data_IF_999890296326
#
_entry.id   IF_999890296326
#
_cell.length_a   1.000
_cell.length_b   1.000
_cell.length_c   1.000
_cell.angle_alpha   90.00
_cell.angle_beta   90.00
_cell.angle_gamma   90.00
#
_symmetry.space_group_name_H-M   'P 1'
#
loop_
_entity.id
_entity.type
_entity.pdbx_description
1 polymer ?
#
# COMPACT_ATOMS: atom_id res chain seq x y z
N UNK A 1 17.00 -27.94 13.77
CA UNK A 1 16.08 -28.65 12.27
C UNK A 1 15.43 -27.58 11.93
N UNK A 2 16.20 -27.61 10.76
CA UNK A 2 15.51 -26.30 10.12
C UNK A 2 13.94 -26.30 9.45
N UNK A 3 12.70 -25.38 9.15
CA UNK A 3 11.60 -25.54 9.02
C UNK A 3 11.73 -26.46 7.88
N UNK A 4 10.94 -27.44 7.98
CA UNK A 4 11.03 -27.37 6.35
C UNK A 4 9.74 -26.84 5.46
N UNK A 5 10.38 -25.85 4.63
CA UNK A 5 9.00 -25.28 3.70
C UNK A 5 8.30 -26.04 2.96
N UNK A 6 6.88 -26.01 3.82
CA UNK A 6 5.51 -26.51 2.73
C UNK A 6 5.72 -25.59 1.81
N UNK A 7 5.58 -26.53 0.67
CA UNK A 7 4.94 -25.99 -1.00
C UNK A 7 3.76 -24.87 -0.44
N UNK A 8 4.03 -23.70 -1.37
CA UNK A 8 2.92 -22.79 -0.81
C UNK A 8 1.39 -23.25 -1.08
N UNK A 9 0.26 -23.56 -0.37
CA UNK A 9 -1.50 -23.76 -0.38
C UNK A 9 -1.77 -23.20 -1.71
N UNK A 10 -2.76 -23.74 -2.01
CA UNK A 10 -3.28 -23.23 -3.78
C UNK A 10 -4.05 -21.73 -3.22
N UNK A 11 -4.18 -21.31 -1.98
CA UNK A 11 -4.54 -19.75 -1.93
C UNK A 11 -3.33 -18.98 -2.32
N UNK A 12 -2.50 -19.22 -1.97
CA UNK A 12 -0.70 -18.68 -1.95
C UNK A 12 -0.98 -18.08 -3.90
N UNK A 13 -0.82 -19.55 -4.35
CA UNK A 13 -0.91 -19.71 -5.92
C UNK A 13 -1.74 -18.91 -6.60
N UNK A 14 -2.72 -19.25 -6.39
CA UNK A 14 -4.25 -18.10 -7.02
C UNK A 14 -3.67 -16.88 -6.27
N UNK A 15 -3.26 -16.39 -5.43
CA UNK A 15 -3.03 -15.06 -4.95
C UNK A 15 -1.46 -14.21 -5.78
N UNK A 16 -0.83 -15.40 -6.06
CA UNK A 16 0.42 -14.72 -7.10
C UNK A 16 -0.39 -14.82 -8.21
N UNK A 17 -0.91 -15.57 -8.61
CA UNK A 17 -1.50 -15.73 -10.37
C UNK A 17 -2.44 -14.49 -10.27
N UNK A 18 -3.15 -13.72 -9.14
CA UNK A 18 -4.03 -12.67 -9.08
C UNK A 18 -3.07 -11.28 -9.40
N UNK A 19 -2.11 -11.30 -8.16
CA UNK A 19 -1.12 -9.89 -8.24
C UNK A 19 -0.19 -10.07 -9.72
N UNK A 20 0.27 -10.66 -10.19
CA UNK A 20 0.89 -10.87 -11.32
C UNK A 20 -0.20 -10.35 -12.37
N UNK A 21 -0.72 -10.92 -12.68
CA UNK A 21 -2.20 -10.80 -13.84
C UNK A 21 -2.55 -9.03 -13.89
N UNK A 22 -3.23 -9.27 -12.66
CA UNK A 22 -3.03 -7.40 -12.41
C UNK A 22 -2.13 -6.38 -12.46
N UNK A 23 -0.95 -6.68 -12.30
CA UNK A 23 0.33 -6.15 -12.63
C UNK A 23 0.92 -5.62 -14.27
N UNK A 24 0.69 -6.98 -14.89
CA UNK A 24 0.15 -6.54 -16.37
C UNK A 24 -0.77 -6.51 -17.01
N UNK A 25 -1.61 -6.16 -16.32
CA UNK A 25 -2.87 -5.30 -17.36
C UNK A 25 -3.61 -6.59 -17.44
N UNK A 26 -3.15 -8.24 -17.38
CA UNK A 26 -4.78 -9.00 -17.59
C UNK A 26 -5.29 -8.85 -17.08
N UNK A 27 -6.47 -9.17 -18.12
CA UNK A 27 -8.24 -9.21 -16.89
C UNK A 27 -8.86 -8.33 -16.50
N UNK A 28 -7.79 -6.54 -16.32
CA UNK A 28 -8.06 -5.94 -15.17
C UNK A 28 -7.56 -4.62 -16.38
N UNK A 29 -7.58 -4.48 -17.15
CA UNK A 29 -7.47 -3.05 -18.03
C UNK A 29 -7.24 -1.80 -17.58
N UNK A 30 -8.64 -1.45 -17.27
CA UNK A 30 -8.83 -0.28 -16.30
C UNK A 30 -8.78 -0.27 -15.01
N UNK A 31 -7.98 -1.41 -14.26
CA UNK A 31 -7.71 -1.59 -12.65
C UNK A 31 -5.74 -1.37 -12.54
N UNK A 32 -5.36 -1.58 -13.83
CA UNK A 32 -3.83 -1.42 -13.98
C UNK A 32 -2.86 -0.42 -13.42
N UNK A 33 -3.98 0.98 -13.72
CA UNK A 33 -3.27 2.30 -13.07
C UNK A 33 -3.85 2.61 -11.58
N UNK A 34 -5.39 1.96 -11.53
CA UNK A 34 -6.38 2.30 -10.13
C UNK A 34 -6.20 1.00 -9.03
N UNK A 35 -6.98 1.00 -8.27
CA UNK A 35 -7.30 -0.13 -7.24
C UNK A 35 -8.29 -1.22 -7.55
N UNK A 36 -8.15 -2.08 -7.36
CA UNK A 36 -8.38 -3.39 -7.76
C UNK A 36 -8.66 -4.52 -6.41
N UNK A 37 -10.32 -4.13 -6.02
CA UNK A 37 -10.25 -5.31 -4.87
C UNK A 37 -9.90 -6.58 -4.68
N UNK A 38 -9.76 -7.11 -5.87
CA UNK A 38 -9.33 -9.24 -6.10
C UNK A 38 -7.95 -8.75 -5.78
N UNK A 39 -7.11 -7.47 -6.68
CA UNK A 39 -5.43 -7.86 -6.05
C UNK A 39 -5.50 -7.15 -4.58
N UNK A 40 -5.75 -6.65 -4.43
CA UNK A 40 -5.87 -6.40 -2.65
C UNK A 40 -5.91 -7.33 -1.64
N UNK A 41 -7.13 -7.90 -2.31
CA UNK A 41 -6.94 -8.86 -1.54
C UNK A 41 -6.46 -10.02 -1.71
N UNK A 42 -5.45 -10.45 -2.50
CA UNK A 42 -4.50 -11.23 -2.94
C UNK A 42 -3.17 -11.03 -2.32
N UNK A 43 -2.69 -9.85 -1.98
CA UNK A 43 -2.41 -8.33 -1.47
C UNK A 43 -1.79 -8.93 -0.22
N UNK A 44 -3.43 -8.95 0.64
CA UNK A 44 -3.43 -9.90 1.82
C UNK A 44 -3.02 -10.93 2.37
N UNK A 45 -3.65 -12.04 1.42
CA UNK A 45 -3.18 -13.51 1.39
C UNK A 45 -1.54 -13.35 1.70
N UNK A 46 -0.95 -12.80 0.30
CA UNK A 46 0.78 -12.62 0.28
C UNK A 46 1.39 -12.21 1.42
N UNK A 47 0.78 -11.24 1.98
CA UNK A 47 1.70 -10.74 3.34
C UNK A 47 1.24 -11.32 4.60
N UNK A 48 0.01 -11.61 4.38
CA UNK A 48 0.04 -12.79 5.90
C UNK A 48 0.36 -13.59 5.92
N UNK A 49 0.91 -14.69 5.00
CA UNK A 49 1.62 -15.58 4.67
C UNK A 49 3.36 -15.40 4.89
N UNK A 50 3.60 -14.50 4.86
CA UNK A 50 5.34 -13.87 4.57
C UNK A 50 6.31 -14.87 3.93
N UNK A 51 5.35 -14.92 3.10
CA UNK A 51 5.97 -15.91 1.80
C UNK A 51 5.87 -14.75 0.54
N UNK A 52 7.12 -13.99 0.57
CA UNK A 52 6.97 -12.68 -0.70
C UNK A 52 8.63 -13.17 -0.66
N UNK A 53 8.97 -13.89 -2.18
CA UNK A 53 10.01 -14.20 -2.86
C UNK A 53 10.41 -12.47 -3.27
N UNK A 54 12.26 -12.52 -3.29
CA UNK A 54 12.76 -10.69 -3.67
C UNK A 54 12.44 -10.62 -5.07
N UNK A 55 12.53 -11.42 -5.70
CA UNK A 55 11.81 -11.18 -7.32
C UNK A 55 10.22 -10.76 -7.48
N UNK A 56 9.85 -11.02 -6.86
CA UNK A 56 8.08 -10.72 -6.62
C UNK A 56 7.81 -9.53 -6.20
N UNK A 57 8.51 -8.62 -4.88
CA UNK A 57 8.60 -7.79 -4.11
C UNK A 57 8.08 -7.10 -5.39
N UNK A 58 8.71 -6.47 -6.38
CA UNK A 58 7.80 -5.63 -6.96
C UNK A 58 6.32 -5.55 -7.05
N UNK A 59 5.93 -6.52 -7.55
CA UNK A 59 4.86 -7.03 -8.24
C UNK A 59 3.83 -6.43 -7.10
N UNK A 60 4.61 -6.90 -5.41
CA UNK A 60 3.67 -6.84 -4.06
C UNK A 60 3.65 -5.32 -4.17
N UNK A 61 4.53 -4.63 -4.06
CA UNK A 61 4.87 -3.02 -4.02
C UNK A 61 3.67 -2.13 -4.48
N UNK A 62 3.56 -2.63 -6.51
CA UNK A 62 3.02 -2.16 -6.85
C UNK A 62 1.15 -2.22 -6.56
N UNK A 63 0.55 -2.93 -5.86
CA UNK A 63 -0.65 -3.43 -5.22
C UNK A 63 -0.74 -2.72 -4.28
N UNK A 64 0.72 -2.75 -3.31
CA UNK A 64 0.36 -1.87 -1.96
C UNK A 64 0.45 -0.13 -2.22
N UNK A 65 0.99 0.00 -3.17
CA UNK A 65 0.87 1.35 -3.46
C UNK A 65 -0.29 1.92 -3.82
N UNK A 66 -1.29 0.91 -4.34
CA UNK A 66 -2.70 0.99 -4.97
C UNK A 66 -3.29 1.15 -4.09
N UNK A 67 -3.57 0.09 -3.21
CA UNK A 67 -3.95 0.14 -2.33
C UNK A 67 -4.27 1.18 -1.10
N UNK A 68 -3.04 1.29 -0.84
CA UNK A 68 -2.45 3.13 0.28
C UNK A 68 -2.93 4.02 -0.47
N UNK A 69 -3.22 4.32 -1.87
CA UNK A 69 -4.16 5.68 -2.15
C UNK A 69 -5.24 5.46 -2.32
N UNK A 70 -5.71 3.90 -2.52
CA UNK A 70 -7.10 4.24 -2.36
C UNK A 70 -7.83 4.39 -1.10
N UNK A 71 -7.17 3.81 -0.29
CA UNK A 71 -7.52 3.50 0.99
C UNK A 71 -6.96 4.95 1.95
N UNK A 72 -6.32 5.50 1.75
CA UNK A 72 -5.98 6.81 2.30
C UNK A 72 -7.03 7.57 3.13
N UNK A 73 -6.78 7.89 4.26
CA UNK A 73 -7.53 8.37 5.03
C UNK A 73 -7.68 9.76 4.58
N UNK A 74 -8.71 10.17 3.61
CA UNK A 74 -8.84 11.41 3.40
C UNK A 74 -9.89 12.54 4.07
N UNK A 75 -10.05 12.47 5.22
CA UNK A 75 -10.65 13.41 6.25
C UNK A 75 -10.68 12.75 7.87
N UNK A 76 -11.72 13.26 8.28
CA UNK A 76 -11.95 12.92 9.90
C UNK A 76 -13.17 11.63 9.98
N UNK A 77 -13.82 10.92 8.81
CA UNK A 77 -14.77 9.82 8.89
C UNK A 77 -13.77 8.33 8.23
N UNK A 78 -12.49 8.67 8.30
CA UNK A 78 -11.40 7.63 8.13
C UNK A 78 -11.50 6.91 6.63
N UNK A 79 -11.40 5.96 6.39
CA UNK A 79 -11.21 5.25 4.77
C UNK A 79 -12.53 4.93 4.25
N UNK A 80 -12.84 5.90 3.12
CA UNK A 80 -14.10 5.73 2.42
C UNK A 80 -14.56 4.13 2.36
N UNK A 81 -13.27 3.38 1.13
CA UNK A 81 -13.65 2.83 0.60
C UNK A 81 -14.04 1.02 1.60
N UNK A 82 -13.88 1.37 3.28
CA UNK A 82 -14.04 0.96 4.25
C UNK A 82 -14.85 1.21 4.97
N UNK A 83 -15.53 2.42 5.03
CA UNK A 83 -16.67 2.92 5.83
C UNK A 83 -15.63 2.95 7.64
N UNK A 84 -14.58 2.53 7.07
CA UNK A 84 -14.26 2.59 9.10
C UNK A 84 -13.16 3.57 9.36
N UNK A 85 -13.00 3.83 10.58
CA UNK A 85 -11.78 4.91 11.17
C UNK A 85 -10.63 4.37 11.14
N UNK A 86 -10.42 3.13 11.49
CA UNK A 86 -9.07 2.02 10.70
C UNK A 86 -8.87 1.52 10.15
N UNK A 87 -8.33 1.59 9.19
CA UNK A 87 -8.54 0.63 7.91
C UNK A 87 -6.94 -0.47 8.38
N UNK A 88 -7.70 -1.74 8.36
CA UNK A 88 -6.44 -2.93 8.40
C UNK A 88 -6.20 -2.98 7.28
N UNK A 89 -6.51 -2.60 5.79
CA UNK A 89 -6.09 -2.23 4.18
C UNK A 89 -4.93 -1.54 3.95
N UNK A 90 -5.03 -0.27 4.47
CA UNK A 90 -3.95 0.80 4.38
C UNK A 90 -2.80 0.53 5.76
N UNK A 91 -3.00 -0.47 6.43
CA UNK A 91 -2.22 -0.77 7.99
C UNK A 91 -1.12 -1.82 6.97
N UNK A 92 -1.56 -2.79 6.46
CA UNK A 92 -1.06 -3.74 5.83
C UNK A 92 -0.04 -3.54 4.98
N UNK A 93 -0.49 -2.46 3.98
CA UNK A 93 0.22 -1.82 2.72
C UNK A 93 1.24 -0.95 3.18
N UNK A 94 0.82 -0.20 4.12
CA UNK A 94 2.12 0.71 4.86
C UNK A 94 3.22 -0.29 5.68
N UNK A 95 2.67 -0.98 6.37
CA UNK A 95 3.37 -2.01 6.51
C UNK A 95 4.53 -2.74 5.59
N UNK A 96 3.77 -3.30 4.84
CA UNK A 96 4.93 -4.09 3.41
C UNK A 96 5.64 -2.85 3.03
N UNK A 97 5.41 -1.39 2.46
CA UNK A 97 6.04 -0.46 2.46
C UNK A 97 7.65 -0.10 2.95
N UNK A 98 6.95 0.02 4.61
CA UNK A 98 8.29 0.07 5.24
C UNK A 98 9.08 -0.92 5.04
N UNK A 99 8.62 -1.79 5.37
CA UNK A 99 9.76 -3.59 5.17
C UNK A 99 10.56 -3.08 3.64
N UNK A 100 9.84 -3.01 2.96
CA UNK A 100 10.67 -2.43 1.44
C UNK A 100 10.99 -0.88 1.17
N UNK A 101 11.43 -0.57 2.38
CA UNK A 101 11.62 0.71 2.40
C UNK A 101 11.13 1.86 1.17
N UNK A 102 10.07 1.50 1.07
CA UNK A 102 9.28 2.27 -0.52
C UNK A 102 8.42 3.70 0.59
N UNK A 103 9.26 4.53 0.16
CA UNK A 103 8.65 5.91 1.03
C UNK A 103 7.92 6.61 0.31
N UNK A 104 6.61 5.42 -0.23
CA UNK A 104 5.68 6.20 -0.75
C UNK A 104 4.51 6.89 -0.02
N UNK A 105 4.15 8.13 -0.58
CA UNK A 105 3.23 8.88 -0.49
C UNK A 105 2.17 9.15 -1.31
N UNK A 106 0.58 8.69 -1.11
CA UNK A 106 -0.78 9.24 -1.71
C UNK A 106 -0.08 10.77 -2.93
N UNK A 107 -0.30 10.45 -4.19
CA UNK A 107 -0.17 11.58 -5.05
C UNK A 107 -1.37 12.54 -4.73
N UNK A 108 -2.24 12.22 -3.93
CA UNK A 108 -3.27 13.36 -3.12
C UNK A 108 -2.66 14.08 -2.01
N UNK A 109 -1.74 13.14 -1.41
CA UNK A 109 -1.17 13.80 0.07
C UNK A 109 0.11 14.76 -0.32
N UNK A 110 0.93 14.15 -1.68
CA UNK A 110 2.19 14.99 -1.87
C UNK A 110 1.63 16.28 -2.38
N UNK A 111 0.75 16.12 -2.82
CA UNK A 111 0.53 18.00 -3.09
C UNK A 111 0.42 18.81 -1.63
N UNK A 112 -0.19 18.15 -1.10
CA UNK A 112 -0.71 18.50 0.79
C UNK A 112 0.36 19.13 1.32
N UNK A 113 1.94 18.30 1.24
CA UNK A 113 2.97 18.32 1.93
C UNK A 113 3.79 20.21 1.54
N UNK A 114 4.14 20.44 2.29
CA UNK A 114 5.18 21.65 2.03
C UNK A 114 6.04 21.71 1.21
N UNK A 115 5.78 22.19 -0.19
CA UNK A 115 7.02 22.72 -1.20
C UNK A 115 8.17 22.68 -0.86
N UNK A 116 8.29 23.73 0.72
CA UNK A 116 9.07 24.41 1.34
C UNK A 116 9.27 23.99 2.48
N UNK A 117 10.23 23.33 3.61
CA UNK A 117 9.77 23.24 4.75
C UNK A 117 10.34 24.59 4.93
N UNK A 118 9.30 25.13 6.40
CA UNK A 118 9.39 26.44 7.29
C UNK A 118 10.34 26.56 7.56
N UNK A 119 10.73 27.86 6.98
CA UNK A 119 12.45 28.38 8.11
C UNK A 119 11.69 28.73 9.27
N UNK A 120 12.79 28.83 10.31
CA UNK A 120 12.39 28.87 12.20
C UNK A 120 11.79 30.44 12.06
N UNK A 121 11.99 31.39 10.69
CA UNK A 121 11.47 32.64 11.03
C UNK A 121 9.63 32.67 10.38
N UNK A 122 9.89 31.55 9.63
CA UNK A 122 7.94 30.97 9.07
C UNK A 122 7.65 30.85 10.33
N UNK A 123 8.05 29.68 11.22
CA UNK A 123 7.52 28.89 12.17
C UNK A 123 6.92 29.93 13.48
N UNK A 124 8.14 31.06 13.94
CA UNK A 124 7.73 32.13 14.74
C UNK A 124 6.36 33.20 13.80
N UNK A 125 6.75 33.33 13.04
CA UNK A 125 5.55 34.18 12.32
C UNK A 125 3.68 34.05 12.54
N UNK A 126 4.09 32.05 11.88
CA UNK A 126 2.71 31.45 11.85
C UNK A 126 2.41 31.50 13.49
N UNK A 127 2.91 30.98 14.48
CA UNK A 127 2.25 30.57 15.52
C UNK A 127 2.60 31.80 16.52
N UNK A 128 2.71 33.17 16.40
CA UNK A 128 3.07 34.31 16.96
C UNK A 128 3.98 34.18 17.97
N UNK A 129 4.89 33.38 18.08
CA UNK A 129 5.93 33.16 18.81
C UNK A 129 7.37 33.88 18.76
N UNK A 130 7.46 35.29 19.98
CA UNK A 130 8.37 36.03 19.37
C UNK A 130 9.54 35.44 20.09
#
# INVERSE_FOLDING_TARGET
MSPQESAPGLAIDWAWATITAHAEGRHCGGCRDAWCPTAEWALWVVITDRVVPADRRQLVTVVARQTMTAHWPRGVDGCRPCGLPDCGRIQLAGTWLEVVQDGYVPPSVAILMPSATPTAEDLRRITGME
#
